data_IF_373722207463
#
_entry.id   IF_373722207463
#
_cell.length_a   1.000
_cell.length_b   1.000
_cell.length_c   1.000
_cell.angle_alpha   90.00
_cell.angle_beta   90.00
_cell.angle_gamma   90.00
#
_symmetry.space_group_name_H-M   'P 1'
#
loop_
_entity.id
_entity.type
_entity.pdbx_description
1 polymer ?
#
# COMPACT_ATOMS: atom_id res chain seq x y z
N UNK A 1 5.01 48.90 -29.42
CA UNK A 1 5.05 47.69 -29.61
C UNK A 1 4.53 46.15 -28.45
N UNK A 2 3.52 46.10 -28.54
CA UNK A 2 2.84 44.68 -27.59
C UNK A 2 4.29 43.91 -26.80
N UNK A 3 3.98 43.42 -26.00
CA UNK A 3 5.43 42.82 -25.29
C UNK A 3 4.32 40.86 -25.82
N UNK A 4 4.90 40.05 -26.73
CA UNK A 4 4.61 39.12 -26.52
C UNK A 4 3.95 38.51 -25.05
N UNK A 5 2.33 37.87 -25.07
CA UNK A 5 2.39 37.09 -23.64
C UNK A 5 2.45 35.64 -24.58
N UNK A 6 3.89 34.80 -23.99
CA UNK A 6 3.74 32.72 -24.15
C UNK A 6 3.08 32.65 -23.07
N UNK A 7 1.75 32.57 -23.36
CA UNK A 7 1.03 31.33 -22.97
C UNK A 7 1.88 30.08 -22.77
N UNK A 8 2.77 29.48 -22.46
CA UNK A 8 3.41 28.25 -22.07
C UNK A 8 1.91 27.61 -21.49
N UNK A 9 1.66 27.32 -22.32
CA UNK A 9 0.99 25.70 -21.81
C UNK A 9 1.83 24.33 -21.14
N UNK A 10 2.17 24.79 -19.81
CA UNK A 10 2.80 23.85 -19.39
C UNK A 10 2.42 22.59 -18.78
N UNK A 11 2.80 21.29 -19.48
CA UNK A 11 2.10 19.99 -18.90
C UNK A 11 1.91 20.36 -17.19
N UNK A 12 1.10 19.36 -16.91
CA UNK A 12 1.00 19.15 -15.59
C UNK A 12 2.24 18.85 -14.93
N UNK A 13 2.76 19.46 -14.40
CA UNK A 13 3.95 19.02 -13.21
C UNK A 13 3.95 18.06 -12.63
N UNK A 14 4.59 16.57 -12.67
CA UNK A 14 4.33 15.39 -12.33
C UNK A 14 4.46 15.57 -10.92
N UNK A 15 3.79 14.76 -10.18
CA UNK A 15 3.29 14.50 -9.17
C UNK A 15 4.50 14.12 -8.21
N UNK A 16 4.90 14.59 -7.31
CA UNK A 16 6.29 14.20 -6.80
C UNK A 16 6.58 12.86 -6.00
N UNK A 17 7.24 12.35 -6.41
CA UNK A 17 7.54 11.20 -5.41
C UNK A 17 7.13 10.97 -3.68
N UNK A 18 6.75 9.93 -3.30
CA UNK A 18 6.11 10.38 -2.26
C UNK A 18 6.73 8.50 -1.22
N UNK A 19 6.93 8.49 0.27
CA UNK A 19 7.21 6.99 0.71
C UNK A 19 6.14 6.61 1.04
N UNK A 20 6.29 5.38 1.12
CA UNK A 20 5.42 3.71 1.69
C UNK A 20 6.04 3.43 2.60
N UNK A 21 5.89 3.59 3.96
CA UNK A 21 6.67 2.83 4.75
C UNK A 21 6.02 1.21 5.93
N UNK A 22 6.18 0.75 5.36
CA UNK A 22 5.45 -0.66 5.63
C UNK A 22 6.31 -1.71 6.45
N UNK A 23 5.27 -2.60 6.76
CA UNK A 23 5.62 -4.41 7.59
C UNK A 23 4.86 -4.70 7.06
N UNK A 24 5.34 -5.96 7.34
CA UNK A 24 3.78 -7.57 7.32
C UNK A 24 4.61 -8.48 8.55
N UNK A 25 3.37 -9.30 8.77
CA UNK A 25 3.46 -10.61 9.66
C UNK A 25 3.29 -11.58 8.76
N UNK A 26 4.28 -12.02 7.90
CA UNK A 26 5.85 -12.44 8.01
C UNK A 26 6.22 -11.31 6.80
N UNK A 27 6.02 -11.14 5.18
CA UNK A 27 6.52 -10.92 4.54
C UNK A 27 5.61 -9.97 3.52
N UNK A 28 5.96 -8.59 3.26
CA UNK A 28 5.14 -7.99 2.08
C UNK A 28 6.17 -7.70 0.67
N UNK A 29 5.74 -7.70 -0.67
CA UNK A 29 6.17 -7.24 -1.81
C UNK A 29 5.26 -6.50 -1.85
N UNK A 30 5.80 -4.93 -2.63
CA UNK A 30 4.96 -3.96 -3.03
C UNK A 30 4.81 -3.39 -4.86
N UNK A 31 3.85 -3.17 -5.43
CA UNK A 31 3.97 -2.64 -6.78
C UNK A 31 3.37 -1.31 -6.58
N UNK A 32 3.36 -0.62 -8.05
CA UNK A 32 3.08 0.64 -8.13
C UNK A 32 2.71 0.71 -9.66
N UNK A 33 1.60 1.04 -9.82
CA UNK A 33 0.92 0.30 -11.18
C UNK A 33 1.34 -0.77 -12.33
N UNK A 34 1.26 -1.95 -10.94
CA UNK A 34 1.56 -3.34 -11.69
C UNK A 34 3.16 -3.45 -11.61
N UNK A 35 3.79 -2.57 -11.82
CA UNK A 35 5.31 -2.89 -11.39
C UNK A 35 6.02 -3.07 -9.69
N UNK A 36 6.93 -3.91 -9.53
CA UNK A 36 7.31 -4.46 -8.11
C UNK A 36 7.88 -2.93 -7.79
N UNK A 37 8.28 -2.59 -6.93
CA UNK A 37 8.86 -2.12 -5.91
C UNK A 37 10.45 -2.62 -4.89
N UNK A 38 9.93 -3.60 -4.99
CA UNK A 38 10.99 -4.96 -4.34
C UNK A 38 9.68 -5.39 -3.03
N UNK A 39 10.79 -6.16 -2.09
CA UNK A 39 10.46 -6.93 -1.03
C UNK A 39 10.96 -6.16 -0.23
N UNK A 40 10.33 -6.67 1.66
CA UNK A 40 10.51 -6.21 2.73
C UNK A 40 11.90 -7.15 3.12
N UNK A 41 12.10 -6.67 4.20
CA UNK A 41 13.48 -7.34 4.92
C UNK A 41 13.03 -8.88 5.50
N UNK A 42 12.19 -9.25 5.39
CA UNK A 42 11.65 -10.37 6.30
C UNK A 42 11.33 -10.42 7.40
N UNK A 43 11.98 -9.74 8.24
CA UNK A 43 11.37 -9.62 9.80
C UNK A 43 9.97 -7.97 9.99
N UNK A 44 9.08 -8.89 10.47
CA UNK A 44 7.92 -7.78 10.91
C UNK A 44 7.74 -6.95 11.65
N UNK A 45 9.13 -7.14 12.80
CA UNK A 45 9.53 -5.98 13.48
C UNK A 45 9.98 -4.70 13.29
N UNK A 46 10.65 -4.60 12.07
CA UNK A 46 10.98 -3.58 11.50
C UNK A 46 10.38 -3.12 10.32
N UNK A 47 9.90 -1.94 9.43
CA UNK A 47 9.25 -1.26 8.24
C UNK A 47 10.40 -1.55 7.50
N UNK A 48 9.86 -1.45 6.01
CA UNK A 48 10.82 -1.39 5.04
C UNK A 48 10.66 -0.02 4.41
N UNK A 49 10.97 1.16 3.91
CA UNK A 49 10.72 2.35 2.88
C UNK A 49 10.71 1.73 1.53
N UNK A 50 9.55 2.40 0.81
CA UNK A 50 9.49 1.82 -0.64
C UNK A 50 9.51 3.52 -1.96
N UNK A 51 10.20 3.39 -2.34
CA UNK A 51 10.08 4.73 -3.19
C UNK A 51 8.49 4.81 -4.20
N UNK A 52 7.66 5.36 -3.87
CA UNK A 52 6.81 5.63 -4.99
C UNK A 52 6.55 6.87 -5.48
N UNK A 53 6.47 6.07 -7.00
CA UNK A 53 6.39 7.14 -8.34
C UNK A 53 5.15 8.38 -7.86
N UNK A 54 5.21 9.31 -8.22
CA UNK A 54 4.29 10.66 -7.49
C UNK A 54 3.28 10.41 -8.48
N UNK A 55 3.11 10.19 -9.69
CA UNK A 55 2.05 9.43 -10.36
C UNK A 55 1.34 7.95 -10.71
N UNK A 56 1.59 7.70 -9.66
CA UNK A 56 1.05 6.02 -9.50
C UNK A 56 -0.52 6.36 -9.22
N UNK A 57 -1.46 5.66 -9.95
CA UNK A 57 -2.67 5.58 -9.69
C UNK A 57 -3.41 4.42 -8.75
N UNK A 58 -2.02 3.26 -8.80
CA UNK A 58 -2.66 1.97 -7.83
C UNK A 58 -1.32 1.51 -6.82
N UNK A 59 -1.39 1.64 -6.24
CA UNK A 59 -0.72 0.88 -4.93
C UNK A 59 -1.25 -0.55 -4.57
N UNK A 60 -0.24 -1.45 -4.92
CA UNK A 60 -0.71 -2.45 -4.49
C UNK A 60 -0.03 -3.85 -3.66
N UNK A 61 -0.15 -4.31 -3.18
CA UNK A 61 0.77 -5.13 -2.01
C UNK A 61 0.68 -6.81 -2.07
N UNK A 62 1.24 -7.89 -1.81
CA UNK A 62 1.06 -8.88 -1.24
C UNK A 62 1.68 -9.08 -0.36
N UNK A 63 0.90 -9.67 0.58
CA UNK A 63 1.38 -10.20 2.00
C UNK A 63 1.50 -11.66 1.79
N UNK A 64 2.45 -12.01 2.91
CA UNK A 64 2.60 -13.45 2.71
C UNK A 64 2.53 -13.72 4.64
N UNK A 65 1.65 -14.69 5.07
CA UNK A 65 2.02 -15.11 6.55
C UNK A 65 2.39 -16.53 6.09
N UNK A 66 3.05 -16.82 7.51
CA UNK A 66 3.51 -18.86 7.60
C UNK A 66 3.09 -18.78 9.26
N UNK A 67 1.88 -18.58 9.74
CA UNK A 67 1.89 -18.85 10.99
C UNK A 67 0.70 -18.62 11.28
N UNK A 68 0.16 -18.44 12.91
CA UNK A 68 -1.19 -17.59 13.51
C UNK A 68 -1.13 -16.25 13.16
N UNK A 69 -0.30 -15.71 13.19
CA UNK A 69 -0.41 -13.94 12.94
C UNK A 69 -0.49 -13.75 11.53
N UNK A 70 -1.04 -12.63 11.39
CA UNK A 70 -0.96 -12.19 9.87
C UNK A 70 -1.68 -10.26 9.88
N UNK A 71 -0.80 -9.92 8.94
CA UNK A 71 -1.32 -8.43 8.92
C UNK A 71 -0.43 -7.48 8.36
N UNK A 72 -1.01 -6.25 8.03
CA UNK A 72 0.17 -5.47 6.60
C UNK A 72 -0.14 -4.52 7.52
N UNK A 73 1.05 -3.87 7.47
CA UNK A 73 0.25 -2.12 8.24
C UNK A 73 1.74 -1.30 7.75
N UNK A 74 0.96 -0.32 7.18
CA UNK A 74 1.74 0.71 6.72
C UNK A 74 1.20 2.38 6.48
N UNK A 75 2.01 3.35 6.44
CA UNK A 75 2.07 4.35 5.95
C UNK A 75 2.29 5.29 5.18
N UNK A 76 1.98 6.28 4.43
CA UNK A 76 2.86 6.82 3.73
C UNK A 76 3.11 8.61 3.85
N UNK A 77 4.16 9.21 3.28
CA UNK A 77 4.58 10.16 4.24
C UNK A 77 3.60 11.57 3.23
N UNK A 78 2.38 11.36 2.09
CA UNK A 78 1.44 11.98 1.76
C UNK A 78 0.44 11.22 3.11
N UNK A 79 0.28 11.04 4.07
CA UNK A 79 -0.58 10.84 5.09
C UNK A 79 -1.80 9.94 5.01
N UNK A 80 -1.62 8.80 3.65
CA UNK A 80 -2.36 8.10 3.56
C UNK A 80 -1.46 6.99 4.77
N UNK A 81 -2.50 6.06 4.89
CA UNK A 81 -2.37 4.76 5.68
C UNK A 81 -3.04 3.51 5.26
N UNK A 82 -2.97 2.19 5.83
CA UNK A 82 -3.22 0.68 6.26
C UNK A 82 -4.62 1.19 7.14
N UNK A 83 -5.52 0.94 6.47
CA UNK A 83 -7.18 0.92 7.14
C UNK A 83 -7.97 0.00 6.09
N UNK A 84 -9.54 0.17 6.52
CA UNK A 84 -10.53 -0.20 6.21
C UNK A 84 -11.03 0.39 4.23
N UNK A 85 -10.20 1.40 4.24
CA UNK A 85 -10.17 1.92 2.67
C UNK A 85 -9.81 1.30 1.75
N UNK A 86 -8.69 0.48 2.04
CA UNK A 86 -8.06 -0.78 0.92
C UNK A 86 -9.32 -1.62 0.68
N UNK A 87 -8.51 -1.79 -0.33
CA UNK A 87 -9.42 -3.69 -0.56
C UNK A 87 -8.25 -4.87 -0.86
N UNK A 88 -8.82 -5.78 0.04
CA UNK A 88 -8.31 -7.17 -0.27
C UNK A 88 -8.58 -8.72 -0.31
N UNK A 89 -8.34 -9.44 -1.22
CA UNK A 89 -8.71 -10.72 -1.78
C UNK A 89 -7.27 -11.93 -1.36
N UNK A 90 -7.83 -13.30 -1.17
CA UNK A 90 -7.17 -14.39 -0.78
C UNK A 90 -6.82 -15.04 -2.60
N UNK A 91 -7.41 -14.70 -3.11
CA UNK A 91 -7.47 -15.30 -4.97
C UNK A 91 -6.51 -13.82 -5.79
N UNK A 92 -5.64 -15.11 -6.17
CA UNK A 92 -4.67 -13.99 -7.16
C UNK A 92 -5.65 -14.20 -8.76
N UNK A 93 -5.43 -12.86 -8.93
CA UNK A 93 -6.35 -12.53 -10.54
C UNK A 93 -4.88 -12.28 -11.52
N UNK A 94 -4.77 -12.58 -12.66
CA UNK A 94 -4.04 -12.24 -13.46
C UNK A 94 -4.33 -10.50 -13.77
N UNK A 95 -3.26 -9.39 -13.36
CA UNK A 95 -3.37 -8.39 -13.57
C UNK A 95 -3.57 -7.35 -12.64
N UNK A 96 -4.38 -8.53 -11.52
CA UNK A 96 -4.01 -7.66 -10.03
C UNK A 96 -4.09 -6.50 -9.90
N UNK A 97 -2.38 -6.53 -9.60
CA UNK A 97 -1.89 -4.82 -9.56
C UNK A 97 -1.74 -3.70 -10.70
N UNK A 98 -2.49 -4.15 -11.49
CA UNK A 98 -2.59 -3.01 -12.73
C UNK A 98 -3.39 -2.12 -12.41
N UNK A 99 -3.07 -0.86 -12.79
CA UNK A 99 -4.21 0.25 -12.58
C UNK A 99 -5.41 -0.02 -13.25
N UNK A 100 -5.48 -0.69 -14.45
CA UNK A 100 -6.52 -1.06 -15.07
C UNK A 100 -7.29 -2.09 -15.12
N UNK A 101 -7.45 -2.73 -13.95
CA UNK A 101 -7.75 -4.28 -13.00
C UNK A 101 -8.96 -3.84 -11.89
N UNK A 102 -10.33 -4.16 -12.50
CA UNK A 102 -11.81 -3.83 -12.02
C UNK A 102 -11.79 -4.48 -10.70
N UNK A 103 -11.37 -3.94 -10.08
CA UNK A 103 -11.64 -4.17 -8.55
C UNK A 103 -13.31 -4.04 -7.67
N UNK A 104 -13.89 -3.47 -8.22
CA UNK A 104 -15.55 -3.31 -8.17
C UNK A 104 -15.85 -4.38 -6.91
N UNK A 105 -15.66 -5.69 -7.42
CA UNK A 105 -15.67 -6.43 -6.46
C UNK A 105 -14.72 -7.34 -5.34
N UNK A 106 -14.26 -6.47 -5.27
CA UNK A 106 -13.04 -6.78 -4.11
C UNK A 106 -13.64 -6.29 -2.98
N UNK A 107 -13.71 -7.08 -1.62
CA UNK A 107 -13.88 -6.31 -0.28
C UNK A 107 -13.29 -5.77 0.44
N UNK A 108 -13.66 -4.80 0.94
CA UNK A 108 -13.04 -4.20 1.77
C UNK A 108 -11.47 -5.20 2.47
N UNK A 109 -11.00 -3.68 3.00
CA UNK A 109 -9.95 -4.75 4.14
C UNK A 109 -10.26 -4.78 5.59
N UNK A 110 -10.11 -6.27 5.92
CA UNK A 110 -10.94 -6.16 7.31
C UNK A 110 -9.50 -5.75 8.50
N UNK A 111 -9.69 -4.80 9.34
CA UNK A 111 -8.72 -4.42 10.53
C UNK A 111 -8.27 -6.29 11.52
N UNK A 112 -7.79 -6.19 11.73
CA UNK A 112 -7.09 -7.06 12.39
C UNK A 112 -6.97 -6.91 14.21
N UNK A 113 -5.73 -5.59 13.86
CA UNK A 113 -5.65 -4.50 14.89
C UNK A 113 -5.38 -3.43 14.83
N UNK A 114 -5.03 -2.45 15.46
CA UNK A 114 -4.76 -0.90 15.80
C UNK A 114 -3.36 -1.00 15.86
N UNK A 115 -2.76 0.07 15.21
CA UNK A 115 -1.06 0.26 15.74
C UNK A 115 -1.11 0.46 16.92
N UNK A 116 -0.35 -0.31 17.54
CA UNK A 116 0.45 -0.45 19.09
C UNK A 116 -0.36 -1.37 19.72
N UNK A 117 -1.38 -1.72 19.43
CA UNK A 117 -1.91 -3.45 20.18
C UNK A 117 -1.31 -4.71 20.23
N UNK A 118 -1.44 -5.37 21.11
CA UNK A 118 -1.13 -6.85 21.02
C UNK A 118 -1.38 -7.46 19.92
N UNK A 119 -0.74 -8.39 19.09
CA UNK A 119 0.44 -9.02 19.59
C UNK A 119 2.00 -8.13 19.28
N UNK A 120 1.75 -7.38 18.16
CA UNK A 120 2.37 -6.45 17.60
C UNK A 120 3.66 -5.40 18.01
N UNK A 121 2.17 -4.86 18.84
CA UNK A 121 2.84 -3.51 19.48
C UNK A 121 3.02 -2.19 18.72
N UNK A 122 3.90 -1.53 19.12
CA UNK A 122 4.36 -0.49 18.09
C UNK A 122 5.67 -0.71 16.96
N UNK A 123 5.58 -0.19 16.41
CA UNK A 123 6.28 -0.49 14.74
C UNK A 123 6.94 0.95 14.14
N UNK A 124 8.18 1.05 14.47
CA UNK A 124 8.80 2.46 14.32
C UNK A 124 8.54 3.06 12.53
N UNK A 125 8.71 4.25 12.39
CA UNK A 125 8.33 4.83 11.22
C UNK A 125 7.19 4.68 10.52
N UNK A 126 5.68 4.03 11.11
CA UNK A 126 4.88 3.98 10.74
C UNK A 126 3.77 4.68 11.66
N UNK A 127 2.81 5.30 11.10
CA UNK A 127 2.01 6.41 11.59
C UNK A 127 0.92 5.51 13.01
N UNK A 128 1.00 6.08 14.21
CA UNK A 128 -0.09 5.42 14.64
C UNK A 128 -1.66 5.71 14.66
N UNK A 129 -2.10 6.00 13.28
CA UNK A 129 -3.02 6.03 12.57
C UNK A 129 -3.60 4.85 12.03
N UNK A 130 -2.45 4.55 11.23
CA UNK A 130 -2.67 2.93 10.49
C UNK A 130 -3.32 1.91 11.51
N UNK A 131 -3.73 1.19 10.77
CA UNK A 131 -4.43 -0.25 11.36
C UNK A 131 -3.73 -1.84 10.84
N UNK A 132 -3.35 -2.61 11.32
CA UNK A 132 -3.13 -4.23 10.61
C UNK A 132 -4.21 -4.16 10.24
N UNK A 133 -4.55 -4.30 8.64
CA UNK A 133 -5.24 -5.07 7.64
C UNK A 133 -4.96 -6.23 6.97
N UNK A 134 -5.68 -7.24 6.84
CA UNK A 134 -5.77 -8.67 6.14
C UNK A 134 -7.28 -8.75 5.21
N UNK A 135 -7.86 -10.10 5.13
CA UNK A 135 -9.02 -10.17 4.85
C UNK A 135 -9.42 -11.17 5.97
N UNK A 136 -11.01 -11.58 5.87
CA UNK A 136 -11.54 -12.06 7.02
C UNK A 136 -11.58 -13.66 7.42
N UNK A 137 -11.04 -14.17 5.89
CA UNK A 137 -10.32 -15.54 5.68
C UNK A 137 -9.36 -16.09 6.55
N UNK A 138 -8.76 -14.92 7.04
CA UNK A 138 -7.00 -15.61 7.56
C UNK A 138 -6.44 -16.57 6.78
N UNK A 139 -5.96 -16.23 5.38
CA UNK A 139 -5.31 -16.78 4.11
C UNK A 139 -3.76 -16.76 4.48
N UNK A 140 -2.99 -17.53 3.14
CA UNK A 140 -1.63 -17.73 3.84
C UNK A 140 -0.70 -16.02 2.94
N UNK A 141 -1.87 -16.17 1.74
CA UNK A 141 -1.76 -14.69 1.06
C UNK A 141 -2.24 -14.02 0.87
N UNK A 142 -2.37 -12.77 0.97
CA UNK A 142 -3.54 -12.08 0.59
C UNK A 142 -2.71 -10.60 -0.73
N UNK A 143 -3.54 -10.27 -1.21
CA UNK A 143 -3.30 -9.37 -2.26
C UNK A 143 -4.46 -8.44 -1.55
N UNK A 144 -4.09 -6.65 -1.66
CA UNK A 144 -4.19 -5.41 -1.15
C UNK A 144 -4.48 -4.45 -2.49
N UNK A 145 -4.66 -3.37 -2.41
CA UNK A 145 -4.93 -2.69 -3.12
C UNK A 145 -5.85 -1.49 -2.62
N UNK A 146 -4.98 -0.32 -3.17
CA UNK A 146 -5.30 1.24 -2.91
C UNK A 146 -5.69 2.20 -4.36
N UNK A 147 -6.65 2.33 -4.55
CA UNK A 147 -7.10 3.24 -5.71
C UNK A 147 -7.03 5.05 -5.12
N UNK A 148 -5.55 5.46 -6.13
CA UNK A 148 -5.80 6.88 -5.79
C UNK A 148 -5.70 8.08 -6.62
N UNK A 149 -6.66 7.69 -7.38
CA UNK A 149 -7.32 8.07 -8.58
C UNK A 149 -8.87 8.44 -8.08
#
# INVERSE_FOLDING_TARGET
>A
DLVYNRVTTGLPRPRENFTATFTCDDSIEMFADGTSLGKDNGNWRKSTDFAIPGNTRVISVVGVAWGFKFGILGSFSNGLVTNESWKCNDTLYPGWSSPDFDDRNWPAAVVVAKHGASPWGNIAGISMTAKWIWTDKAPDNVYCRLNLS
#
